data_IF_944022834171
#
_entry.id   IF_944022834171
#
_cell.length_a   1.000
_cell.length_b   1.000
_cell.length_c   1.000
_cell.angle_alpha   90.00
_cell.angle_beta   90.00
_cell.angle_gamma   90.00
#
_symmetry.space_group_name_H-M   'P 1'
#
loop_
_entity.id
_entity.type
_entity.pdbx_description
1 polymer ?
#
# COMPACT_ATOMS: atom_id res chain seq x y z
N UNK A 1 -4.16 -8.47 6.23
CA UNK A 1 -3.24 -8.39 8.01
C UNK A 1 -2.35 -7.36 7.67
N UNK A 2 -1.00 -7.29 8.64
CA UNK A 2 -0.02 -7.10 8.85
C UNK A 2 0.79 -8.72 9.10
N UNK A 3 2.29 -8.09 8.07
CA UNK A 3 3.23 -9.55 8.80
C UNK A 3 4.45 -8.42 8.47
N UNK A 4 5.92 -9.73 8.46
CA UNK A 4 7.17 -9.83 8.30
C UNK A 4 7.43 -9.53 6.78
N UNK A 5 8.75 -9.70 6.15
CA UNK A 5 9.70 -10.15 5.43
C UNK A 5 9.38 -9.16 4.14
N UNK A 6 9.25 -9.69 2.80
CA UNK A 6 9.61 -9.21 1.51
C UNK A 6 7.97 -9.21 0.88
N UNK A 7 7.22 -8.58 0.52
CA UNK A 7 5.94 -8.78 -0.21
C UNK A 7 5.86 -9.89 -1.38
N UNK A 8 7.56 -8.91 -2.12
CA UNK A 8 7.06 -9.90 -3.88
C UNK A 8 7.75 -11.27 -3.54
N UNK A 9 8.23 -11.95 -2.60
CA UNK A 9 8.57 -12.88 -2.31
C UNK A 9 7.58 -13.98 -2.02
N UNK A 10 6.12 -13.69 -1.99
CA UNK A 10 4.85 -14.64 -1.25
C UNK A 10 3.85 -14.58 -2.58
N UNK A 11 4.31 -14.76 -3.64
CA UNK A 11 3.12 -15.21 -5.12
C UNK A 11 2.40 -16.26 -4.67
N UNK A 12 2.49 -17.05 -4.08
CA UNK A 12 0.67 -17.23 -3.67
C UNK A 12 -0.37 -16.30 -3.25
N UNK A 13 -0.29 -15.87 -2.71
CA UNK A 13 -1.20 -14.53 -1.97
C UNK A 13 -1.28 -13.63 -2.80
N UNK A 14 -0.40 -12.79 -3.79
CA UNK A 14 -0.37 -11.97 -4.78
C UNK A 14 -1.68 -12.46 -5.75
N UNK A 15 -1.60 -14.13 -5.81
CA UNK A 15 -1.99 -14.70 -6.83
C UNK A 15 -3.34 -14.72 -6.49
N UNK A 16 -3.64 -15.21 -5.20
CA UNK A 16 -5.11 -15.55 -4.79
C UNK A 16 -5.71 -14.06 -4.75
N UNK A 17 -4.97 -12.93 -4.18
CA UNK A 17 -5.68 -11.42 -4.66
C UNK A 17 -6.42 -11.44 -5.99
N UNK A 18 -5.54 -11.21 -6.93
CA UNK A 18 -5.85 -11.05 -8.10
C UNK A 18 -7.37 -11.83 -8.68
N UNK A 19 -7.31 -13.08 -8.07
CA UNK A 19 -8.60 -13.70 -7.86
C UNK A 19 -9.88 -13.13 -7.71
N UNK A 20 -9.67 -13.07 -6.03
CA UNK A 20 -10.74 -12.37 -5.04
C UNK A 20 -10.87 -11.09 -5.30
N UNK A 21 -10.24 -10.20 -6.29
CA UNK A 21 -10.53 -8.34 -6.20
C UNK A 21 -11.92 -8.36 -7.19
N UNK A 22 -12.95 -7.54 -6.69
CA UNK A 22 -14.30 -7.78 -7.75
C UNK A 22 -15.41 -8.72 -6.59
N UNK A 23 -14.87 -10.05 -5.87
CA UNK A 23 -15.99 -10.89 -5.54
C UNK A 23 -16.84 -10.12 -4.10
N UNK A 24 -16.01 -9.43 -3.65
CA UNK A 24 -15.76 -8.96 -2.32
C UNK A 24 -15.13 -7.46 -1.88
N UNK A 25 -15.42 -6.65 -0.85
CA UNK A 25 -14.68 -5.77 -0.66
C UNK A 25 -13.91 -6.37 0.25
N UNK A 26 -12.46 -5.71 -0.63
CA UNK A 26 -11.00 -6.49 0.20
C UNK A 26 -10.51 -5.00 0.86
N UNK A 27 -9.70 -5.37 2.45
CA UNK A 27 -9.29 -4.45 3.00
C UNK A 27 -7.68 -4.84 3.90
N UNK A 28 -6.45 -4.10 3.01
CA UNK A 28 -5.43 -4.47 3.23
C UNK A 28 -4.60 -3.71 4.04
N UNK A 29 -3.52 -3.74 5.10
CA UNK A 29 -3.37 -2.82 5.87
C UNK A 29 -1.94 -3.72 6.28
N UNK A 30 -0.63 -3.04 5.98
CA UNK A 30 0.67 -2.74 6.23
C UNK A 30 1.27 -3.64 5.22
N UNK A 31 1.76 -5.15 5.10
CA UNK A 31 1.54 -5.88 4.12
C UNK A 31 0.49 -6.63 3.41
N UNK A 32 -0.47 -6.32 3.53
CA UNK A 32 -1.69 -6.50 2.62
C UNK A 32 -1.96 -5.44 2.40
N UNK A 33 -1.84 -4.09 2.41
CA UNK A 33 -1.47 -3.03 1.20
C UNK A 33 -0.72 -3.25 0.62
N UNK A 34 0.12 -3.47 0.77
CA UNK A 34 1.50 -4.15 -0.35
C UNK A 34 1.31 -5.51 -1.22
N UNK A 35 0.52 -6.39 -0.69
CA UNK A 35 0.07 -7.49 -1.91
C UNK A 35 -1.27 -6.96 -2.44
N UNK A 36 -2.05 -5.60 -2.03
CA UNK A 36 -3.12 -4.75 -3.07
C UNK A 36 -2.34 -4.24 -4.20
N UNK A 37 -1.18 -3.49 -3.45
CA UNK A 37 -0.06 -3.02 -4.58
C UNK A 37 0.13 -3.85 -5.50
N UNK A 38 0.76 -4.90 -4.97
CA UNK A 38 1.40 -5.82 -6.14
C UNK A 38 0.38 -6.53 -7.01
N UNK A 39 -0.70 -7.19 -6.84
CA UNK A 39 -1.89 -7.41 -7.32
C UNK A 39 -2.68 -6.66 -8.13
N UNK A 40 -2.56 -5.33 -7.93
CA UNK A 40 -3.23 -3.90 -8.69
C UNK A 40 -1.69 -4.23 -10.09
N UNK A 41 -0.88 -5.19 -10.40
CA UNK A 41 0.30 -4.55 -11.02
C UNK A 41 1.61 -3.26 -10.77
N UNK A 42 1.23 -2.82 -9.48
CA UNK A 42 2.26 -2.08 -8.78
C UNK A 42 3.72 -3.03 -8.38
N UNK A 43 4.67 -2.29 -8.17
CA UNK A 43 6.16 -2.79 -7.98
C UNK A 43 6.34 -3.05 -6.14
N UNK A 44 6.93 -3.78 -5.64
CA UNK A 44 7.63 -3.42 -4.13
C UNK A 44 8.88 -2.83 -4.51
N UNK A 45 9.36 -2.02 -3.35
CA UNK A 45 10.93 -2.13 -2.57
C UNK A 45 11.23 -1.76 -1.19
N UNK A 46 12.25 -2.24 -1.14
CA UNK A 46 12.96 -2.29 0.24
C UNK A 46 13.15 -0.63 0.27
N UNK A 47 12.85 -0.07 1.60
CA UNK A 47 13.01 1.38 2.18
C UNK A 47 14.59 1.25 2.52
N UNK A 48 15.36 1.86 2.57
CA UNK A 48 16.59 2.21 3.33
C UNK A 48 17.04 1.92 4.56
N UNK A 49 15.46 2.22 5.55
CA UNK A 49 15.59 2.07 7.07
C UNK A 49 13.88 1.62 7.33
N UNK A 50 13.48 1.66 6.43
CA UNK A 50 11.65 1.81 6.82
C UNK A 50 11.14 2.59 8.19
N UNK A 51 10.02 2.18 7.61
CA UNK A 51 9.28 2.94 8.95
C UNK A 51 9.11 2.22 10.08
N UNK A 52 9.16 2.66 11.17
CA UNK A 52 9.36 2.30 12.71
C UNK A 52 9.15 3.12 14.02
N UNK A 53 7.50 3.48 13.90
CA UNK A 53 7.57 4.60 15.00
C UNK A 53 5.73 4.87 15.13
N UNK A 54 5.58 5.54 16.23
CA UNK A 54 4.26 6.16 16.18
C UNK A 54 4.19 7.00 15.73
N UNK A 55 5.00 8.44 15.50
CA UNK A 55 4.65 9.52 14.53
C UNK A 55 4.94 9.80 13.23
N UNK A 56 4.69 8.94 12.91
CA UNK A 56 4.42 9.13 11.16
C UNK A 56 3.48 9.88 10.46
N UNK A 57 3.83 10.95 9.77
CA UNK A 57 2.89 11.93 9.32
C UNK A 57 2.45 11.71 8.04
N UNK A 58 1.15 11.12 7.98
CA UNK A 58 0.63 10.87 6.78
C UNK A 58 -0.23 11.58 6.66
N UNK A 59 -0.27 12.44 5.08
CA UNK A 59 -1.17 13.20 4.33
C UNK A 59 -2.50 12.21 3.68
N UNK A 60 -3.42 12.85 3.69
CA UNK A 60 -4.67 11.99 3.14
C UNK A 60 -4.67 12.89 1.48
N UNK A 61 -4.67 12.62 0.39
CA UNK A 61 -3.63 13.63 -0.88
C UNK A 61 -5.30 14.41 -1.48
N UNK A 62 -6.49 13.70 -1.13
CA UNK A 62 -7.64 15.00 -1.58
C UNK A 62 -7.96 15.51 -0.58
N UNK A 63 -8.35 15.61 0.74
CA UNK A 63 -8.63 16.71 1.56
C UNK A 63 -7.55 17.59 2.22
N UNK A 64 -6.21 17.18 1.98
CA UNK A 64 -5.18 17.66 2.46
C UNK A 64 -5.07 17.11 3.92
N UNK A 65 -5.68 16.47 4.52
CA UNK A 65 -5.91 15.85 6.25
C UNK A 65 -4.49 15.47 6.45
N UNK A 66 -3.68 15.82 7.61
CA UNK A 66 -2.63 14.92 8.25
C UNK A 66 -2.87 13.97 9.33
N UNK A 67 -2.33 12.71 9.36
CA UNK A 67 -2.84 12.20 10.07
C UNK A 67 -2.05 11.63 11.06
N UNK A 68 -1.30 11.36 12.51
CA UNK A 68 -0.15 10.76 13.28
C UNK A 68 -0.24 9.45 13.14
N UNK A 69 0.48 8.51 12.51
CA UNK A 69 0.18 7.27 12.19
C UNK A 69 1.76 5.96 12.92
N UNK A 70 0.88 4.94 13.12
CA UNK A 70 2.12 3.83 13.38
C UNK A 70 2.38 3.03 12.45
N UNK A 71 3.37 3.29 12.41
CA UNK A 71 3.91 1.79 11.18
C UNK A 71 5.31 1.36 11.14
N UNK A 72 5.01 -0.21 11.09
CA UNK A 72 6.18 -0.58 11.32
C UNK A 72 6.78 -1.87 9.80
N UNK A 73 7.09 -1.11 9.27
CA UNK A 73 7.57 -1.58 7.52
C UNK A 73 8.66 -1.30 7.01
N UNK A 74 9.40 -2.42 6.12
CA UNK A 74 10.51 -1.97 5.15
C UNK A 74 10.84 -1.97 3.96
N UNK A 75 9.04 -2.25 3.95
CA UNK A 75 8.82 -2.13 2.23
C UNK A 75 7.93 -1.53 1.70
N UNK A 76 8.19 -0.46 0.87
CA UNK A 76 6.60 0.41 -0.03
C UNK A 76 6.58 -0.22 -1.24
N UNK A 77 5.31 0.26 -1.60
CA UNK A 77 4.35 0.31 -3.35
C UNK A 77 5.52 1.00 -3.71
N UNK A 78 5.66 1.48 -5.04
CA UNK A 78 6.43 1.94 -5.66
C UNK A 78 4.98 2.81 -6.81
N UNK A 79 4.92 4.12 -6.08
CA UNK A 79 3.49 4.93 -6.52
C UNK A 79 3.52 5.10 -8.19
N UNK A 80 4.77 5.23 -8.67
CA UNK A 80 5.18 5.69 -9.85
C UNK A 80 5.31 3.98 -10.93
N UNK A 81 4.72 2.88 -10.50
CA UNK A 81 5.20 1.59 -10.99
C UNK A 81 3.68 1.37 -10.67
N UNK A 82 2.34 2.24 -10.43
CA UNK A 82 0.63 1.77 -10.64
C UNK A 82 0.05 2.38 -11.77
N UNK A 83 -0.74 1.68 -12.19
CA UNK A 83 -1.53 2.41 -13.31
C UNK A 83 -2.70 2.93 -13.05
N UNK A 84 -2.43 4.74 -12.75
CA UNK A 84 -2.78 5.67 -12.23
C UNK A 84 -4.95 5.75 -12.66
N UNK A 85 -4.72 4.94 -14.04
CA UNK A 85 -5.83 4.95 -14.52
C UNK A 85 -6.89 3.63 -13.59
N UNK A 86 -6.42 2.95 -12.90
CA UNK A 86 -7.10 1.94 -12.55
C UNK A 86 -6.98 2.19 -10.56
N UNK A 87 -6.08 2.73 -10.12
CA UNK A 87 -5.48 2.74 -9.12
C UNK A 87 -5.57 3.78 -8.44
N UNK A 88 -6.33 4.95 -7.39
CA UNK A 88 -6.00 6.11 -6.85
C UNK A 88 -4.96 6.01 -5.58
N UNK A 89 -4.23 6.55 -5.94
CA UNK A 89 -2.90 7.24 -4.51
C UNK A 89 -3.74 7.68 -3.51
N UNK A 90 -4.27 7.40 -2.24
CA UNK A 90 -5.38 7.91 -1.43
C UNK A 90 -4.24 8.64 -0.32
N UNK A 91 -2.99 8.31 -0.01
CA UNK A 91 -2.06 8.47 1.34
C UNK A 91 -0.24 8.62 1.02
N UNK A 92 0.10 9.60 1.75
CA UNK A 92 1.54 9.69 1.13
C UNK A 92 2.11 10.27 2.81
N UNK A 93 3.51 9.89 2.19
CA UNK A 93 4.26 10.01 3.92
C UNK A 93 4.71 11.62 3.60
N UNK A 94 4.42 12.20 4.33
CA UNK A 94 5.14 13.70 4.26
C UNK A 94 6.66 13.75 4.62
N UNK A 95 7.16 12.96 5.20
CA UNK A 95 8.58 12.82 5.37
C UNK A 95 9.75 12.51 4.64
N UNK A 96 9.36 11.57 3.34
CA UNK A 96 9.85 10.77 2.30
C UNK A 96 9.08 10.40 1.29
N UNK A 97 7.62 11.12 0.90
CA UNK A 97 6.91 10.67 0.21
C UNK A 97 6.21 9.75 -0.69
N UNK A 98 6.69 8.92 0.53
CA UNK A 98 6.23 7.27 0.32
C UNK A 98 4.49 7.09 -0.33
N UNK A 99 4.19 5.95 -1.33
CA UNK A 99 3.20 5.62 -0.82
C UNK A 99 2.74 5.04 0.54
N UNK A 100 1.82 5.66 1.00
CA UNK A 100 0.93 4.87 2.61
C UNK A 100 -0.85 4.48 2.34
N UNK A 101 -1.35 4.92 1.25
CA UNK A 101 -2.70 4.02 1.17
C UNK A 101 -2.39 3.78 -0.54
N UNK A 102 -3.76 3.30 -0.83
CA UNK A 102 -4.10 3.06 -2.44
C UNK A 102 -5.48 2.94 -2.02
N UNK A 103 -6.42 2.94 -2.85
CA UNK A 103 -7.58 2.66 -3.75
C UNK A 103 -7.87 2.00 -5.19
N UNK A 104 -8.64 0.90 -5.47
CA UNK A 104 -9.50 0.86 -7.06
C UNK A 104 -10.20 2.02 -7.18
N UNK A 105 -10.13 2.28 -8.37
CA UNK A 105 -11.33 3.73 -8.65
C UNK A 105 -12.36 3.06 -8.84
N UNK A 106 -13.06 1.93 -9.37
CA UNK A 106 -13.87 1.24 -9.17
C UNK A 106 -14.59 0.27 -8.56
N UNK A 107 -13.71 -0.47 -7.96
CA UNK A 107 -13.95 -1.91 -7.20
C UNK A 107 -13.63 -1.37 -5.68
N UNK A 108 -14.24 -1.91 -4.75
CA UNK A 108 -14.50 -2.20 -3.47
C UNK A 108 -12.70 -2.37 -2.97
N UNK A 109 -11.53 -1.97 -3.45
CA UNK A 109 -10.42 -2.47 -3.08
C UNK A 109 -9.76 -1.44 -2.48
#
# INVERSE_FOLDING_TARGET
SNGPGDPGAVDYAIEELKILIGQKPIFGICIGHQFLGLALGGESFKLKFGHRGANQPVQQIESGKVEITSQNHGFAIDADSLDTSIVELTHINLNDRTLEGLAHRTLPV
#
